data_IF_667491636512
#
_entry.id   IF_667491636512
#
_cell.length_a   1.000
_cell.length_b   1.000
_cell.length_c   1.000
_cell.angle_alpha   90.00
_cell.angle_beta   90.00
_cell.angle_gamma   90.00
#
_symmetry.space_group_name_H-M   'P 1'
#
loop_
_entity.id
_entity.type
_entity.pdbx_description
1 polymer ?
#
# COMPACT_ATOMS: atom_id res chain seq x y z
N UNK A 1 24.86 -16.18 -1.95
CA UNK A 1 24.90 -14.90 -2.91
C UNK A 1 23.72 -14.09 -3.20
N UNK A 2 23.37 -12.94 -2.42
CA UNK A 2 23.61 -12.65 -1.14
C UNK A 2 21.79 -11.72 -1.19
N UNK A 3 21.12 -11.83 0.37
CA UNK A 3 20.29 -10.78 0.05
C UNK A 3 20.80 -9.41 0.43
N UNK A 4 20.29 -8.52 -0.60
CA UNK A 4 20.32 -7.04 -1.10
C UNK A 4 20.34 -6.81 0.58
N UNK A 5 20.82 -6.12 1.76
CA UNK A 5 20.51 -5.15 2.59
C UNK A 5 19.44 -4.47 2.38
N UNK A 6 18.13 -4.12 2.64
CA UNK A 6 17.58 -3.19 2.56
C UNK A 6 17.61 -2.75 3.98
N UNK A 7 17.95 -1.13 4.46
CA UNK A 7 18.60 -0.92 5.84
C UNK A 7 16.72 -0.47 6.05
N UNK A 8 15.73 -1.66 6.64
CA UNK A 8 14.54 -1.13 7.21
C UNK A 8 14.90 -1.05 8.56
N UNK A 9 14.60 0.49 8.46
CA UNK A 9 15.16 0.87 9.84
C UNK A 9 14.39 0.78 11.18
N UNK A 10 15.06 0.23 12.71
CA UNK A 10 14.15 -0.18 13.34
C UNK A 10 12.71 0.48 13.51
N UNK A 11 11.58 0.45 13.84
CA UNK A 11 10.42 1.02 14.08
C UNK A 11 10.64 1.51 15.80
N UNK A 12 10.68 2.59 15.79
CA UNK A 12 11.11 2.94 17.76
C UNK A 12 9.75 3.48 18.02
N UNK A 13 8.98 4.07 17.07
CA UNK A 13 7.51 4.14 17.59
C UNK A 13 6.33 3.46 16.69
N UNK A 14 4.84 3.80 17.59
CA UNK A 14 4.05 3.09 17.06
C UNK A 14 2.99 4.04 17.86
N UNK A 15 1.92 4.30 16.63
CA UNK A 15 0.82 5.05 16.47
C UNK A 15 -0.68 4.47 16.42
N UNK A 16 -1.46 5.07 17.09
CA UNK A 16 -3.03 4.73 17.21
C UNK A 16 -3.49 5.91 15.96
N UNK A 17 -4.17 5.02 14.47
CA UNK A 17 -4.31 5.63 13.23
C UNK A 17 -5.53 5.67 13.06
N UNK A 18 -6.51 6.20 12.00
CA UNK A 18 -8.11 6.22 12.16
C UNK A 18 -7.56 6.39 10.20
N UNK A 19 -8.45 5.38 9.29
CA UNK A 19 -8.21 5.63 7.69
C UNK A 19 -9.81 5.78 7.47
N UNK A 20 -9.96 6.98 7.04
CA UNK A 20 -11.17 7.10 6.37
C UNK A 20 -10.92 6.88 4.36
N UNK A 21 -12.18 6.14 3.59
CA UNK A 21 -12.36 5.71 2.32
C UNK A 21 -12.87 7.04 1.57
N UNK A 22 -11.89 7.58 0.67
CA UNK A 22 -12.37 8.91 -0.26
C UNK A 22 -13.24 8.66 -1.01
N UNK A 23 -14.30 7.47 -1.15
CA UNK A 23 -15.12 7.03 -1.63
C UNK A 23 -16.65 6.74 -0.74
N UNK A 24 -16.41 6.77 0.58
CA UNK A 24 -17.33 6.69 1.10
C UNK A 24 -17.16 7.05 2.97
N UNK A 25 -17.66 7.83 2.99
CA UNK A 25 -17.88 8.64 4.09
C UNK A 25 -17.89 8.06 5.49
N UNK A 26 -19.05 6.78 5.39
CA UNK A 26 -19.03 5.88 6.58
C UNK A 26 -18.27 4.86 6.85
N UNK A 27 -16.66 4.82 5.62
CA UNK A 27 -15.96 3.25 6.18
C UNK A 27 -14.72 4.61 7.31
N UNK A 28 -14.54 3.62 8.43
CA UNK A 28 -13.65 4.34 9.17
C UNK A 28 -12.95 2.98 9.60
N UNK A 29 -11.66 2.81 9.52
CA UNK A 29 -10.61 1.98 10.46
C UNK A 29 -9.94 2.27 10.77
N UNK A 30 -9.97 1.70 12.51
CA UNK A 30 -8.76 2.23 13.41
C UNK A 30 -8.14 1.23 13.77
N UNK A 31 -7.06 1.63 13.44
CA UNK A 31 -5.26 1.26 13.32
C UNK A 31 -4.82 1.40 14.63
N UNK A 32 -4.96 0.70 15.40
CA UNK A 32 -4.10 0.88 16.62
C UNK A 32 -3.02 0.77 17.48
N UNK A 33 -2.06 0.57 16.33
CA UNK A 33 -0.82 0.29 16.12
C UNK A 33 -0.07 0.15 14.73
N UNK A 34 -0.01 1.16 14.29
CA UNK A 34 0.60 1.51 12.92
C UNK A 34 2.37 1.94 13.66
N UNK A 35 3.19 0.84 12.83
CA UNK A 35 4.56 0.80 12.88
C UNK A 35 5.19 2.41 12.45
N UNK A 36 5.95 3.12 13.33
CA UNK A 36 6.25 4.73 12.25
C UNK A 36 7.73 4.13 11.95
N UNK A 37 7.76 4.53 10.80
CA UNK A 37 9.67 3.69 10.35
C UNK A 37 10.21 5.23 9.53
N UNK A 38 11.63 5.29 9.81
CA UNK A 38 12.22 6.47 9.30
C UNK A 38 12.52 6.72 8.04
N UNK A 39 12.46 5.16 7.46
CA UNK A 39 12.09 4.82 6.22
C UNK A 39 11.46 3.34 5.75
N UNK A 40 10.11 4.22 4.89
CA UNK A 40 9.99 2.67 4.97
C UNK A 40 9.40 1.70 3.70
N UNK A 41 10.45 2.22 2.63
CA UNK A 41 10.79 1.52 1.26
C UNK A 41 11.54 2.38 0.70
N UNK A 42 13.11 1.81 -0.18
CA UNK A 42 13.21 2.38 -1.11
C UNK A 42 11.90 3.23 -2.08
N UNK A 43 12.26 4.32 -3.20
CA UNK A 43 11.27 4.31 -4.13
C UNK A 43 11.10 2.92 -4.80
N UNK A 44 10.09 2.83 -5.29
CA UNK A 44 9.07 1.55 -5.63
C UNK A 44 8.08 1.77 -6.72
N UNK A 45 8.21 1.45 -7.99
CA UNK A 45 8.80 -0.35 -8.26
C UNK A 45 10.28 0.15 -7.96
N UNK A 46 11.08 -0.97 -7.62
CA UNK A 46 13.10 -0.97 -7.81
C UNK A 46 12.66 -1.02 -9.40
N UNK A 47 12.26 -0.93 -10.59
CA UNK A 47 11.98 -1.25 -11.50
C UNK A 47 10.83 -0.58 -12.80
N UNK A 48 10.80 0.29 -13.46
CA UNK A 48 9.33 0.83 -13.78
C UNK A 48 8.63 -0.84 -14.45
N UNK A 49 7.41 -0.71 -13.85
CA UNK A 49 6.64 -1.76 -14.57
C UNK A 49 6.32 -1.21 -15.82
N UNK A 50 6.71 -2.80 -16.89
CA UNK A 50 5.46 -2.45 -17.78
C UNK A 50 4.03 -2.17 -17.83
N UNK A 51 3.63 -1.22 -18.07
CA UNK A 51 1.89 -1.25 -18.74
C UNK A 51 1.89 -2.17 -19.30
N UNK A 52 1.69 -3.35 -19.64
CA UNK A 52 1.28 -4.03 -20.25
C UNK A 52 -0.09 -4.27 -20.41
N UNK A 53 -1.01 -4.18 -21.24
CA UNK A 53 -2.64 -4.61 -21.50
C UNK A 53 -2.98 -5.83 -20.34
N UNK A 54 -3.29 -5.21 -19.27
CA UNK A 54 -3.41 -6.57 -18.41
C UNK A 54 -5.21 -6.41 -18.28
N UNK A 55 -6.13 -7.22 -18.79
CA UNK A 55 -7.31 -7.15 -19.44
C UNK A 55 -8.02 -6.95 -17.55
N UNK A 56 -7.64 -7.82 -17.12
CA UNK A 56 -8.53 -7.91 -15.72
C UNK A 56 -8.08 -6.43 -14.87
N UNK A 57 -7.36 -5.58 -14.93
CA UNK A 57 -7.13 -4.43 -14.86
C UNK A 57 -8.00 -3.42 -15.27
N UNK A 58 -8.33 -3.28 -16.83
CA UNK A 58 -8.98 -2.65 -17.65
C UNK A 58 -10.23 -1.85 -17.05
N UNK A 59 -10.44 -1.11 -16.93
CA UNK A 59 -11.90 -0.12 -16.96
C UNK A 59 -12.03 -0.70 -14.93
N UNK A 60 -10.83 -0.50 -14.30
CA UNK A 60 -10.64 0.01 -12.25
C UNK A 60 -10.44 0.96 -12.05
N UNK A 61 -10.69 1.32 -11.37
CA UNK A 61 -10.29 2.46 -10.71
C UNK A 61 -9.18 2.15 -9.68
N UNK A 62 -7.94 2.31 -10.07
CA UNK A 62 -7.18 1.90 -9.47
C UNK A 62 -6.67 2.57 -8.13
N UNK A 63 -6.18 2.09 -6.73
CA UNK A 63 -5.93 2.97 -6.02
C UNK A 63 -4.74 3.69 -5.98
N UNK A 64 -3.83 3.17 -6.93
CA UNK A 64 -2.79 3.92 -7.42
C UNK A 64 -2.89 4.08 -8.90
N UNK A 65 -3.34 4.47 -9.17
CA UNK A 65 -3.14 5.17 -11.09
C UNK A 65 -1.68 5.26 -11.64
N UNK A 66 -0.76 5.23 -10.80
CA UNK A 66 0.37 5.98 -11.20
C UNK A 66 1.40 4.78 -10.70
N UNK A 67 0.79 3.12 -10.46
CA UNK A 67 1.59 2.00 -10.07
C UNK A 67 2.67 1.94 -10.79
N UNK A 68 2.92 1.87 -11.95
CA UNK A 68 4.01 1.50 -13.19
C UNK A 68 4.93 2.60 -12.87
N UNK A 69 4.88 3.89 -11.97
CA UNK A 69 5.87 5.05 -11.95
C UNK A 69 6.66 4.58 -10.58
N UNK A 70 7.80 5.13 -10.93
CA UNK A 70 8.72 5.42 -9.03
C UNK A 70 8.34 6.44 -8.56
N UNK A 71 7.69 6.07 -7.32
CA UNK A 71 7.19 6.68 -6.48
C UNK A 71 7.46 6.44 -5.13
N UNK A 72 7.88 6.99 -3.99
CA UNK A 72 7.29 6.73 -3.19
C UNK A 72 6.51 6.33 -2.21
N UNK A 73 6.46 5.31 -1.50
CA UNK A 73 5.48 4.76 -0.65
C UNK A 73 4.97 5.31 0.47
N UNK A 74 4.27 5.92 1.66
CA UNK A 74 4.24 6.10 2.24
C UNK A 74 3.51 5.75 3.41
N UNK A 75 2.61 4.57 3.11
CA UNK A 75 2.09 3.68 4.11
C UNK A 75 2.23 2.25 3.29
N UNK A 76 2.56 1.35 3.90
CA UNK A 76 1.97 -0.47 3.80
C UNK A 76 1.01 -0.74 4.88
N UNK A 77 0.14 -1.40 4.20
CA UNK A 77 -1.17 -2.08 5.51
C UNK A 77 -0.42 -3.86 5.41
N UNK A 78 -0.28 -3.99 6.54
CA UNK A 78 -0.70 -5.84 6.51
C UNK A 78 -1.54 -6.12 5.68
N UNK A 79 -1.53 -7.81 6.09
CA UNK A 79 -2.61 -8.75 5.90
C UNK A 79 -3.35 -8.75 6.57
N UNK A 80 -3.50 -8.51 7.86
CA UNK A 80 -4.21 -8.45 8.97
C UNK A 80 -5.45 -7.48 8.87
N UNK A 81 -5.17 -6.12 7.83
CA UNK A 81 -6.07 -5.43 7.82
C UNK A 81 -6.39 -5.76 6.31
N UNK A 82 -6.02 -6.58 5.77
CA UNK A 82 -6.89 -7.04 3.99
C UNK A 82 -8.37 -7.16 3.70
N UNK A 83 -8.64 -7.43 4.89
CA UNK A 83 -10.12 -7.75 4.83
C UNK A 83 -11.02 -7.37 4.86
N UNK A 84 -11.10 -6.01 5.52
CA UNK A 84 -11.49 -4.81 6.18
C UNK A 84 -11.21 -3.73 4.95
N UNK A 85 -10.10 -3.48 4.25
CA UNK A 85 -10.41 -3.06 3.17
C UNK A 85 -10.70 -3.45 2.07
N UNK A 86 -10.82 -4.44 1.45
CA UNK A 86 -11.97 -5.23 0.43
C UNK A 86 -13.37 -4.64 0.34
N UNK A 87 -14.00 -4.31 -0.51
CA UNK A 87 -15.27 -4.23 -0.78
C UNK A 87 -16.03 -5.05 -2.01
N UNK A 88 -16.96 -4.67 -2.13
CA UNK A 88 -17.65 -5.25 -3.14
C UNK A 88 -17.15 -4.72 -4.47
N UNK A 89 -16.87 -6.43 -5.63
CA UNK A 89 -16.71 -5.59 -7.10
C UNK A 89 -15.65 -6.17 -6.83
N UNK A 90 -14.75 -7.59 -6.63
CA UNK A 90 -13.87 -8.15 -6.49
C UNK A 90 -13.90 -9.06 -8.13
N UNK A 91 -12.79 -8.51 -8.44
CA UNK A 91 -12.29 -9.11 -9.82
C UNK A 91 -11.71 -10.15 -10.06
N UNK A 92 -11.68 -11.33 -10.40
CA UNK A 92 -10.71 -12.43 -11.13
C UNK A 92 -9.85 -12.45 -12.15
#
# INVERSE_FOLDING_TARGET
MGILGASSGVAKQSVTMTIGSPRDDGVRLQLPAVLVLPRLTSVLPSRKVRRRDWPHLKGLDLPDPQFDQLAKVDAIFGADVYGYLLRKGIRR
#
